data_IF_177984189132
#
_entry.id   IF_177984189132
#
_cell.length_a   1.000
_cell.length_b   1.000
_cell.length_c   1.000
_cell.angle_alpha   90.00
_cell.angle_beta   90.00
_cell.angle_gamma   90.00
#
_symmetry.space_group_name_H-M   'P 1'
#
loop_
_entity.id
_entity.type
_entity.pdbx_description
1 polymer ?
#
# COMPACT_ATOMS: atom_id res chain seq x y z
N UNK A 1 -20.17 -19.58 -20.32
CA UNK A 1 -19.06 -20.01 -19.03
C UNK A 1 -18.46 -19.34 -18.72
N UNK A 2 -17.53 -18.19 -18.95
CA UNK A 2 -16.29 -16.87 -18.70
C UNK A 2 -16.88 -16.17 -17.28
N UNK A 3 -18.24 -16.18 -17.91
CA UNK A 3 -18.77 -14.81 -17.02
C UNK A 3 -19.83 -15.57 -16.03
N UNK A 4 -20.12 -16.74 -15.46
CA UNK A 4 -20.67 -17.32 -14.75
C UNK A 4 -19.34 -17.56 -13.88
N UNK A 5 -18.47 -17.91 -14.06
CA UNK A 5 -16.60 -18.00 -13.20
C UNK A 5 -16.25 -16.79 -12.89
N UNK A 6 -16.50 -16.02 -13.38
CA UNK A 6 -15.99 -14.53 -12.79
C UNK A 6 -17.22 -13.72 -12.00
N UNK A 7 -18.68 -14.22 -11.86
CA UNK A 7 -19.25 -13.84 -11.22
C UNK A 7 -18.92 -14.78 -10.08
N UNK A 8 -18.68 -16.16 -9.64
CA UNK A 8 -18.79 -16.90 -8.79
C UNK A 8 -17.49 -15.95 -7.48
N UNK A 9 -16.22 -15.85 -8.67
CA UNK A 9 -14.96 -15.32 -8.07
C UNK A 9 -15.12 -13.84 -7.32
N UNK A 10 -16.16 -12.99 -7.58
CA UNK A 10 -16.64 -11.61 -7.24
C UNK A 10 -17.74 -12.10 -6.29
N UNK A 11 -18.76 -12.86 -6.58
CA UNK A 11 -19.45 -13.19 -4.83
C UNK A 11 -18.44 -13.54 -3.70
N UNK A 12 -17.64 -14.11 -4.30
CA UNK A 12 -16.50 -15.00 -3.25
C UNK A 12 -15.53 -13.89 -2.50
N UNK A 13 -15.37 -12.93 -3.25
CA UNK A 13 -14.57 -11.84 -2.79
C UNK A 13 -15.74 -10.40 -1.81
N UNK A 14 -16.97 -10.27 -2.91
CA UNK A 14 -17.41 -9.33 -2.26
C UNK A 14 -18.16 -9.80 -1.29
N UNK A 15 -18.77 -11.04 -1.13
CA UNK A 15 -20.30 -11.52 -0.24
C UNK A 15 -19.28 -11.26 1.65
N UNK A 16 -17.77 -12.73 1.52
CA UNK A 16 -17.77 -12.10 3.16
C UNK A 16 -17.49 -11.25 3.88
N UNK A 17 -16.29 -10.48 2.59
CA UNK A 17 -15.92 -9.09 3.32
C UNK A 17 -17.04 -7.91 3.51
N UNK A 18 -18.10 -7.97 2.66
CA UNK A 18 -19.41 -7.16 3.13
C UNK A 18 -19.92 -7.59 4.25
N UNK A 19 -20.50 -8.92 4.85
CA UNK A 19 -20.87 -9.42 5.32
C UNK A 19 -20.05 -9.21 6.92
N UNK A 20 -18.56 -9.04 6.71
CA UNK A 20 -17.64 -9.03 8.06
C UNK A 20 -17.51 -7.30 8.13
N UNK A 21 -17.92 -6.71 7.79
CA UNK A 21 -17.80 -5.45 7.40
C UNK A 21 -19.34 -4.66 8.41
N UNK A 22 -20.65 -5.52 7.85
CA UNK A 22 -21.53 -5.32 8.32
C UNK A 22 -21.54 -5.73 9.92
N UNK A 23 -20.70 -6.72 9.76
CA UNK A 23 -20.77 -7.51 11.24
C UNK A 23 -20.26 -6.54 12.68
N UNK A 24 -18.74 -6.16 11.79
CA UNK A 24 -18.14 -5.30 12.50
C UNK A 24 -19.06 -3.61 12.84
N UNK A 25 -19.54 -3.41 11.95
CA UNK A 25 -20.99 -2.09 12.33
C UNK A 25 -21.77 -2.64 13.01
N UNK A 26 -22.19 -3.17 13.41
CA UNK A 26 -23.52 -4.03 14.07
C UNK A 26 -23.24 -4.69 15.32
N UNK A 27 -21.74 -4.64 15.80
CA UNK A 27 -21.29 -4.87 16.40
C UNK A 27 -21.07 -3.45 17.46
N UNK A 28 -19.95 -2.73 16.99
CA UNK A 28 -19.75 -1.27 16.94
C UNK A 28 -20.99 -0.66 17.68
N UNK A 29 -22.40 -1.07 17.04
CA UNK A 29 -23.25 0.03 17.75
C UNK A 29 -24.17 -0.48 18.67
N UNK A 30 -23.68 -1.77 18.91
CA UNK A 30 -24.80 -2.45 20.04
C UNK A 30 -23.40 -2.78 21.48
N UNK A 31 -22.14 -3.05 21.32
CA UNK A 31 -21.05 -3.57 22.25
C UNK A 31 -19.69 -2.86 22.09
N UNK A 32 -19.66 -2.50 20.81
CA UNK A 32 -18.08 -2.78 20.16
C UNK A 32 -17.49 -1.01 20.86
N UNK A 33 -16.59 -0.50 20.16
CA UNK A 33 -15.88 0.32 19.79
C UNK A 33 -16.54 1.01 18.75
N UNK A 34 -16.67 1.87 18.57
CA UNK A 34 -16.96 2.96 17.44
C UNK A 34 -15.56 3.17 16.56
N UNK A 35 -14.92 3.64 16.97
CA UNK A 35 -13.51 4.12 16.39
C UNK A 35 -12.83 2.28 15.92
N UNK A 36 -12.76 1.44 16.50
CA UNK A 36 -12.38 0.09 16.15
C UNK A 36 -13.21 -0.61 15.22
N UNK A 37 -14.11 -0.37 15.37
CA UNK A 37 -15.19 -1.16 14.49
C UNK A 37 -15.49 -0.13 13.03
N UNK A 38 -15.52 1.21 13.39
CA UNK A 38 -14.93 1.95 12.18
C UNK A 38 -13.73 1.46 10.97
N UNK A 39 -12.85 1.19 11.72
CA UNK A 39 -11.40 0.70 11.18
C UNK A 39 -11.21 -0.54 10.98
N UNK A 40 -12.04 -1.55 11.51
CA UNK A 40 -12.15 -2.97 10.99
C UNK A 40 -12.94 -3.11 9.96
N UNK A 41 -14.08 -2.25 10.34
CA UNK A 41 -15.07 -2.16 8.52
C UNK A 41 -14.57 -1.64 7.68
N UNK A 42 -13.43 -0.61 7.26
CA UNK A 42 -12.79 0.26 6.48
C UNK A 42 -11.81 -0.92 6.60
N UNK A 43 -11.35 -1.36 6.61
CA UNK A 43 -10.21 -2.89 6.75
C UNK A 43 -10.77 -3.75 5.57
N UNK A 44 -12.22 -4.58 5.78
CA UNK A 44 -12.80 -5.01 4.85
C UNK A 44 -13.39 -4.58 3.69
N UNK A 45 -13.66 -3.12 4.16
CA UNK A 45 -14.20 -2.92 2.60
C UNK A 45 -12.69 -2.55 1.70
N UNK A 46 -11.88 -1.85 2.40
CA UNK A 46 -10.41 -1.86 1.37
C UNK A 46 -9.85 -3.42 0.76
N UNK A 47 -9.71 -4.09 1.69
CA UNK A 47 -9.56 -5.43 1.66
C UNK A 47 -10.06 -6.01 -0.43
N UNK A 48 -11.70 -5.82 -0.30
CA UNK A 48 -12.25 -6.06 -2.02
C UNK A 48 -11.65 -5.14 -3.01
N UNK A 49 -10.77 -4.25 -2.41
CA UNK A 49 -10.44 -3.10 -3.22
C UNK A 49 -9.07 -4.08 -3.89
N UNK A 50 -8.10 -4.40 -3.16
CA UNK A 50 -6.64 -5.26 -3.08
C UNK A 50 -7.32 -6.81 -3.52
N UNK A 51 -8.06 -7.61 -3.24
CA UNK A 51 -8.26 -8.46 -4.05
C UNK A 51 -8.94 -8.54 -5.33
N UNK A 52 -9.63 -7.56 -5.59
CA UNK A 52 -10.17 -7.30 -7.00
C UNK A 52 -8.87 -6.68 -7.36
N UNK A 53 -8.20 -6.27 -7.37
CA UNK A 53 -6.92 -5.94 -8.06
C UNK A 53 -5.61 -7.14 -8.01
N UNK A 54 -5.02 -8.02 -6.82
CA UNK A 54 -4.72 -8.91 -7.59
C UNK A 54 -5.43 -9.92 -8.88
N UNK A 55 -6.68 -10.12 -8.43
CA UNK A 55 -7.51 -10.70 -9.63
C UNK A 55 -7.90 -9.88 -10.83
N UNK A 56 -7.15 -8.71 -10.83
CA UNK A 56 -7.22 -7.58 -12.23
C UNK A 56 -5.81 -8.37 -12.62
N UNK A 57 -4.89 -8.91 -12.46
CA UNK A 57 -3.73 -9.62 -12.82
C UNK A 57 -4.32 -10.73 -13.72
N UNK A 58 -5.35 -11.59 -13.36
CA UNK A 58 -5.85 -13.01 -13.89
C UNK A 58 -6.70 -12.57 -15.39
N UNK A 59 -6.20 -11.35 -15.42
CA UNK A 59 -7.18 -10.74 -16.99
C UNK A 59 -8.84 -11.22 -17.21
N UNK A 60 -9.39 -10.74 -15.48
CA UNK A 60 -11.09 -11.23 -15.87
C UNK A 60 -11.82 -10.05 -16.02
N UNK A 61 -11.40 -8.59 -16.33
CA UNK A 61 -12.53 -7.75 -16.56
C UNK A 61 -11.64 -6.78 -17.87
N UNK A 62 -13.12 -6.02 -18.00
CA UNK A 62 -12.81 -5.19 -19.50
C UNK A 62 -11.45 -4.04 -19.34
N UNK A 63 -11.03 -2.93 -20.61
CA UNK A 63 -10.04 -2.18 -20.35
C UNK A 63 -10.55 -0.96 -19.39
N UNK A 64 -11.51 -0.46 -19.29
CA UNK A 64 -11.82 0.28 -18.26
C UNK A 64 -11.95 0.15 -16.62
N UNK A 65 -12.64 -0.88 -16.00
CA UNK A 65 -12.56 -1.38 -14.96
C UNK A 65 -11.49 -1.25 -14.32
N UNK A 66 -10.65 -2.64 -15.27
CA UNK A 66 -9.35 -2.96 -14.84
C UNK A 66 -7.69 -1.78 -14.77
N UNK A 67 -8.65 -0.76 -15.46
CA UNK A 67 -7.35 0.71 -15.13
C UNK A 67 -8.06 1.39 -13.48
N UNK A 68 -9.38 1.40 -13.87
CA UNK A 68 -9.16 2.35 -12.23
C UNK A 68 -9.23 1.53 -11.14
N UNK A 69 -9.40 0.24 -10.97
CA UNK A 69 -8.55 -0.90 -9.97
C UNK A 69 -7.39 -0.71 -9.67
N UNK A 70 -6.56 -0.75 -10.90
CA UNK A 70 -4.97 -0.82 -10.82
C UNK A 70 -4.34 0.88 -10.60
N UNK A 71 -4.97 1.53 -10.97
CA UNK A 71 -4.46 2.76 -10.20
C UNK A 71 -5.10 3.89 -9.01
N UNK A 72 -6.12 3.15 -8.86
CA UNK A 72 -7.12 3.48 -7.17
C UNK A 72 -7.19 2.76 -6.27
N UNK A 73 -7.07 1.43 -6.45
CA UNK A 73 -6.68 0.42 -5.22
C UNK A 73 -5.74 0.82 -3.81
N UNK A 74 -4.65 1.15 -4.22
CA UNK A 74 -3.55 1.38 -3.18
C UNK A 74 -3.56 3.28 -2.68
N UNK A 75 -3.86 3.58 -3.57
CA UNK A 75 -4.42 4.98 -2.93
C UNK A 75 -5.25 5.75 -2.06
N UNK A 76 -6.79 4.58 -2.53
CA UNK A 76 -7.74 4.74 -1.95
C UNK A 76 -7.96 3.83 -0.61
N UNK A 77 -6.94 2.92 -0.53
CA UNK A 77 -6.88 2.18 0.96
C UNK A 77 -6.00 2.89 2.00
N UNK A 78 -4.92 3.37 1.36
CA UNK A 78 -4.40 4.69 1.95
C UNK A 78 -4.94 5.50 2.63
N UNK A 79 -5.66 6.15 1.49
CA UNK A 79 -6.65 7.48 2.26
C UNK A 79 -7.53 6.69 3.33
N UNK A 80 -8.13 5.75 3.26
CA UNK A 80 -9.06 5.82 3.90
C UNK A 80 -8.18 5.66 5.71
N UNK A 81 -7.38 4.53 5.56
CA UNK A 81 -6.91 3.78 6.32
C UNK A 81 -6.44 5.21 7.34
N UNK A 82 -5.89 6.14 6.37
CA UNK A 82 -5.66 7.59 7.31
C UNK A 82 -6.63 8.61 7.75
N UNK A 83 -7.66 8.72 6.50
CA UNK A 83 -8.72 8.93 7.30
C UNK A 83 -9.12 8.73 9.13
N UNK A 84 -9.60 6.99 8.91
CA UNK A 84 -10.17 6.53 10.10
C UNK A 84 -8.91 6.56 10.99
N UNK A 85 -7.92 6.04 10.95
CA UNK A 85 -7.42 6.04 12.15
C UNK A 85 -6.64 7.66 12.97
N UNK A 86 -6.18 8.89 11.96
CA UNK A 86 -6.29 9.80 12.35
C UNK A 86 -7.39 10.56 13.13
N UNK A 87 -8.64 10.18 12.47
CA UNK A 87 -9.93 11.07 13.02
C UNK A 87 -10.12 10.93 14.84
N UNK A 88 -10.11 10.16 15.65
CA UNK A 88 -10.21 10.08 16.45
C UNK A 88 -9.12 11.00 17.20
N UNK A 89 -8.08 10.77 16.94
CA UNK A 89 -6.72 11.63 17.61
C UNK A 89 -7.09 13.56 17.21
N UNK A 90 -7.90 13.87 15.71
CA UNK A 90 -8.29 14.69 15.81
C UNK A 90 -9.66 15.44 16.88
N UNK A 91 -10.34 14.13 17.22
CA UNK A 91 -11.36 14.84 17.95
C UNK A 91 -10.67 14.48 19.80
N UNK A 92 -9.93 14.01 19.73
CA UNK A 92 -9.46 13.94 21.32
C UNK A 92 -8.73 15.51 21.07
N UNK A 93 -8.06 15.48 20.43
CA UNK A 93 -7.21 16.85 20.44
C UNK A 93 -7.86 17.99 20.35
N UNK A 94 -9.60 17.78 19.79
CA UNK A 94 -10.51 19.53 19.40
C UNK A 94 -11.43 19.60 21.12
N UNK A 95 -11.12 18.44 21.40
CA UNK A 95 -12.24 18.34 23.06
C UNK A 95 -11.32 18.90 23.86
N UNK A 96 -9.97 18.73 23.47
CA UNK A 96 -8.96 18.72 25.06
C UNK A 96 -8.66 20.54 24.82
N UNK A 97 -8.68 21.22 23.76
CA UNK A 97 -8.32 22.41 23.15
C UNK A 97 -9.38 23.22 23.39
N UNK A 98 -10.70 23.31 23.82
CA UNK A 98 -11.58 24.08 24.63
C UNK A 98 -11.66 24.72 25.45
N UNK A 99 -10.38 24.11 26.25
CA UNK A 99 -9.86 24.88 28.02
C UNK A 99 -8.52 25.91 27.59
N UNK A 100 -7.98 26.11 25.77
CA UNK A 100 -6.99 27.41 26.21
C UNK A 100 -7.51 28.45 25.65
N UNK A 101 -6.81 29.45 26.09
CA UNK A 101 -7.47 30.68 26.21
C UNK A 101 -7.01 31.84 25.18
N UNK A 102 -6.05 31.48 24.65
CA UNK A 102 -5.21 32.36 23.38
C UNK A 102 -5.24 31.87 21.50
N UNK A 103 -6.07 32.44 21.18
CA UNK A 103 -6.72 32.67 19.59
C UNK A 103 -5.11 32.04 18.86
N UNK A 104 -4.19 32.75 18.76
CA UNK A 104 -2.87 32.25 18.08
C UNK A 104 -2.64 30.30 18.25
N UNK A 105 -1.77 30.15 19.16
CA UNK A 105 -1.75 28.47 19.78
C UNK A 105 -2.71 27.29 19.34
N UNK A 106 -4.81 28.36 19.42
CA UNK A 106 -5.68 27.46 18.23
C UNK A 106 -5.54 27.32 17.51
N UNK A 107 -4.97 28.86 16.48
CA UNK A 107 -4.57 28.36 14.77
C UNK A 107 -3.81 27.49 14.90
N UNK A 108 -2.54 27.44 15.45
CA UNK A 108 -1.42 26.71 14.96
C UNK A 108 -1.52 25.35 15.51
N UNK A 109 -2.64 24.76 16.62
CA UNK A 109 -2.82 23.52 16.23
C UNK A 109 -3.59 23.25 15.30
N UNK A 110 -4.28 23.62 14.72
CA UNK A 110 -5.90 23.80 14.11
C UNK A 110 -5.42 23.40 12.43
N UNK A 111 -4.00 24.19 12.08
CA UNK A 111 -3.65 23.84 10.92
C UNK A 111 -2.73 22.65 10.98
N UNK A 112 -1.96 22.17 11.84
CA UNK A 112 -1.61 21.09 12.04
C UNK A 112 -2.14 19.90 12.11
N UNK A 113 -3.62 20.03 12.56
CA UNK A 113 -4.47 18.78 12.48
C UNK A 113 -4.99 18.48 11.57
N UNK A 114 -5.54 19.64 10.31
CA UNK A 114 -5.88 19.98 9.06
C UNK A 114 -4.61 18.96 8.18
N UNK A 115 -3.41 18.85 7.90
CA UNK A 115 -2.29 18.67 7.18
C UNK A 115 -2.67 17.29 7.18
N UNK A 116 -2.99 16.33 8.21
CA UNK A 116 -2.85 14.94 8.07
C UNK A 116 -4.01 14.11 7.38
N UNK A 117 -5.32 14.89 7.84
CA UNK A 117 -5.92 14.44 6.70
C UNK A 117 -6.59 15.28 5.22
N UNK A 118 -5.86 16.37 5.29
CA UNK A 118 -6.14 16.74 4.23
C UNK A 118 -5.15 15.92 2.70
N UNK A 119 -4.37 15.57 3.29
CA UNK A 119 -3.18 14.86 2.14
C UNK A 119 -3.70 13.61 1.53
N UNK A 120 -4.48 12.98 2.22
CA UNK A 120 -5.08 11.58 1.89
C UNK A 120 -6.26 11.79 0.76
N UNK A 121 -7.03 13.46 1.07
CA UNK A 121 -8.10 13.64 0.24
C UNK A 121 -7.52 14.05 -0.87
N UNK A 122 -6.52 15.00 -0.62
CA UNK A 122 -5.43 15.40 -1.64
C UNK A 122 -5.33 14.13 -3.21
N UNK A 123 -4.84 13.54 -2.44
CA UNK A 123 -4.36 11.78 -2.98
C UNK A 123 -5.41 11.46 -3.55
N UNK A 124 -6.12 10.99 -3.02
CA UNK A 124 -7.89 10.62 -3.56
C UNK A 124 -8.22 11.86 -4.97
N UNK A 125 -8.49 13.07 -4.69
CA UNK A 125 -9.43 13.52 -5.62
C UNK A 125 -8.05 13.51 -6.73
N UNK A 126 -6.87 13.26 -6.84
CA UNK A 126 -5.91 13.32 -7.73
C UNK A 126 -6.23 11.71 -8.36
N UNK A 127 -6.57 11.17 -7.54
CA UNK A 127 -6.51 9.49 -8.45
C UNK A 127 -7.50 9.53 -8.63
N UNK A 128 -9.04 10.26 -8.36
CA UNK A 128 -9.76 10.61 -9.43
C UNK A 128 -9.75 11.55 -10.36
N UNK A 129 -9.30 11.93 -10.50
CA UNK A 129 -8.54 13.27 -11.75
C UNK A 129 -8.00 12.71 -12.90
N UNK A 130 -7.22 11.31 -12.39
CA UNK A 130 -6.07 11.19 -13.00
C UNK A 130 -7.01 9.98 -13.65
N UNK A 131 -7.92 9.26 -13.19
CA UNK A 131 -8.56 8.08 -13.95
C UNK A 131 -9.39 8.78 -14.96
N UNK A 132 -9.93 10.09 -14.47
CA UNK A 132 -10.91 10.67 -15.82
C UNK A 132 -10.34 11.20 -16.68
N UNK A 133 -8.68 11.82 -16.70
CA UNK A 133 -8.04 12.67 -17.51
C UNK A 133 -6.75 11.32 -18.29
N UNK A 134 -7.71 10.81 -18.99
CA UNK A 134 -6.76 10.26 -19.57
C UNK A 134 -5.46 9.97 -20.40
N UNK A 135 -4.62 11.28 -20.08
CA UNK A 135 -3.19 11.03 -20.96
C UNK A 135 -2.12 11.48 -20.41
N UNK A 136 -1.90 11.53 -18.70
CA UNK A 136 -0.63 11.75 -18.36
C UNK A 136 -0.39 10.19 -17.42
N UNK A 137 0.60 9.07 -18.06
CA UNK A 137 0.39 7.97 -17.45
C UNK A 137 1.71 7.67 -16.56
N UNK A 138 2.62 8.38 -16.69
CA UNK A 138 4.15 8.46 -15.63
C UNK A 138 4.09 9.74 -14.94
N UNK A 139 3.56 10.72 -14.90
CA UNK A 139 4.00 11.95 -14.28
C UNK A 139 2.86 11.59 -12.87
N UNK A 140 2.00 10.65 -13.06
CA UNK A 140 0.77 10.24 -12.32
C UNK A 140 1.40 9.72 -11.15
N UNK A 141 1.70 8.67 -11.71
CA UNK A 141 2.63 7.78 -10.49
C UNK A 141 3.50 7.91 -9.31
N UNK A 142 4.31 8.88 -10.04
CA UNK A 142 5.56 9.93 -9.34
C UNK A 142 5.01 10.61 -8.23
N UNK A 143 3.63 10.90 -8.29
CA UNK A 143 2.93 11.91 -7.53
C UNK A 143 2.05 11.19 -6.48
N UNK A 144 1.70 10.10 -6.76
CA UNK A 144 1.16 9.39 -5.36
C UNK A 144 2.07 9.22 -4.48
N UNK A 145 3.54 8.66 -4.72
CA UNK A 145 4.33 8.25 -4.05
C UNK A 145 4.73 9.31 -3.27
N UNK A 146 5.22 10.86 -4.04
CA UNK A 146 5.64 11.90 -3.00
C UNK A 146 4.82 12.09 -2.50
N UNK A 147 3.16 12.43 -2.64
CA UNK A 147 2.39 13.06 -1.91
C UNK A 147 2.36 12.03 -0.70
N UNK A 148 2.24 10.76 -0.93
CA UNK A 148 2.11 9.51 0.69
C UNK A 148 3.25 9.91 1.30
N UNK A 149 4.61 10.07 0.93
CA UNK A 149 5.83 10.63 1.76
C UNK A 149 5.72 11.82 2.22
N UNK A 150 5.36 12.54 1.65
CA UNK A 150 4.75 13.77 1.98
C UNK A 150 3.85 14.10 3.07
N UNK A 151 2.72 13.02 3.47
CA UNK A 151 1.59 13.03 4.04
C UNK A 151 2.52 12.21 5.34
N UNK A 152 2.95 11.13 5.29
CA UNK A 152 3.89 10.36 5.89
C UNK A 152 4.54 11.44 7.19
N UNK A 153 5.92 12.42 6.45
CA UNK A 153 6.58 13.26 6.60
C UNK A 153 5.26 14.43 8.23
N UNK A 154 4.15 14.90 7.47
CA UNK A 154 3.34 15.81 7.86
C UNK A 154 2.72 14.78 8.95
N UNK A 155 2.24 13.63 8.95
CA UNK A 155 2.09 12.80 10.41
C UNK A 155 2.86 13.24 11.49
N UNK A 156 3.94 12.87 10.85
CA UNK A 156 5.22 12.43 12.12
C UNK A 156 5.30 13.79 12.71
N UNK A 157 5.53 14.62 11.80
CA UNK A 157 5.66 16.39 12.19
C UNK A 157 4.68 16.64 13.27
N UNK A 158 3.59 16.41 12.67
CA UNK A 158 2.05 16.56 14.06
C UNK A 158 2.28 16.26 14.66
N UNK A 159 2.41 14.89 15.25
CA UNK A 159 2.37 14.05 16.40
C UNK A 159 3.61 14.97 17.46
N UNK A 160 4.27 14.97 16.29
CA UNK A 160 6.03 15.39 17.64
C UNK A 160 5.56 16.63 18.19
N UNK A 161 4.69 17.40 17.22
CA UNK A 161 4.36 19.22 17.69
C UNK A 161 2.99 19.05 18.55
N UNK A 162 2.08 18.54 18.37
CA UNK A 162 0.92 17.71 19.73
C UNK A 162 1.36 17.87 21.00
N UNK A 163 2.12 16.49 20.48
CA UNK A 163 2.38 15.71 22.13
C UNK A 163 3.75 16.61 22.49
N UNK A 164 4.72 17.23 22.57
CA UNK A 164 5.35 18.06 22.15
C UNK A 164 6.20 17.83 22.09
N UNK A 165 7.73 18.51 21.90
CA UNK A 165 8.91 17.94 21.58
C UNK A 165 10.11 17.97 22.51
N UNK A 166 10.00 16.89 23.26
CA UNK A 166 11.18 16.49 24.54
C UNK A 166 12.30 16.47 24.18
N UNK A 167 12.72 15.67 23.10
CA UNK A 167 14.17 15.65 22.83
C UNK A 167 14.29 16.07 21.25
N UNK A 168 15.74 16.73 20.67
CA UNK A 168 15.86 16.94 19.66
C UNK A 168 16.28 15.49 18.35
N UNK A 169 16.66 14.86 19.43
CA UNK A 169 16.73 13.36 18.69
C UNK A 169 15.42 12.80 17.84
N UNK A 170 13.93 13.23 18.86
CA UNK A 170 12.62 12.94 18.12
C UNK A 170 12.87 13.75 16.76
N UNK A 171 13.57 14.85 16.56
CA UNK A 171 13.22 15.75 15.32
C UNK A 171 14.22 15.21 14.53
N UNK A 172 15.22 14.40 14.42
CA UNK A 172 15.91 13.79 13.83
C UNK A 172 15.82 12.67 12.95
N UNK A 173 14.45 11.79 13.95
CA UNK A 173 13.93 10.99 12.81
C UNK A 173 12.37 11.32 11.74
N UNK A 174 12.38 12.87 12.34
CA UNK A 174 11.41 13.00 10.94
C UNK A 174 12.93 13.47 9.64
N UNK A 175 13.43 13.08 9.48
CA UNK A 175 14.52 13.15 8.51
C UNK A 175 14.41 12.20 7.45
N UNK A 176 13.94 10.74 7.93
CA UNK A 176 13.97 9.79 7.29
C UNK A 176 12.89 10.01 5.93
N UNK A 177 11.99 10.48 5.96
CA UNK A 177 10.98 10.64 4.99
C UNK A 177 11.35 11.45 3.73
N UNK A 178 12.08 13.04 4.45
CA UNK A 178 12.79 13.92 3.39
C UNK A 178 13.70 13.19 2.85
N UNK A 179 14.40 12.37 3.18
CA UNK A 179 15.79 12.04 2.77
C UNK A 179 15.36 10.65 1.63
N UNK A 180 14.15 10.12 1.87
CA UNK A 180 13.23 9.26 1.02
C UNK A 180 13.11 10.19 -0.05
N UNK A 181 12.35 11.69 -0.02
CA UNK A 181 12.22 12.12 -1.03
C UNK A 181 12.88 13.01 -1.87
N UNK A 182 14.22 12.93 -1.36
CA UNK A 182 15.49 13.40 -1.65
C UNK A 182 16.14 12.63 -2.94
N UNK A 183 16.10 11.00 -2.00
CA UNK A 183 16.75 10.07 -2.67
C UNK A 183 16.26 9.44 -3.87
N UNK A 184 14.74 9.74 -3.69
CA UNK A 184 13.55 9.84 -5.09
C UNK A 184 13.84 10.70 -6.17
N UNK A 185 13.99 12.11 -5.97
CA UNK A 185 14.28 13.15 -7.16
C UNK A 185 16.06 12.50 -7.74
N UNK A 186 16.90 12.58 -6.85
CA UNK A 186 18.06 11.60 -6.89
C UNK A 186 18.43 10.32 -7.71
N UNK A 187 17.13 9.57 -8.33
CA UNK A 187 17.34 8.64 -9.37
C UNK A 187 18.11 7.99 -10.31
N UNK A 188 18.12 9.79 -10.83
CA UNK A 188 18.82 9.70 -12.02
C UNK A 188 20.57 9.38 -12.04
N UNK A 189 21.16 8.94 -10.91
CA UNK A 189 22.75 8.79 -10.97
C UNK A 189 22.87 7.79 -10.41
N UNK A 190 22.24 6.61 -9.48
CA UNK A 190 22.70 5.98 -9.11
C UNK A 190 22.25 4.16 -9.80
N UNK A 191 23.12 3.22 -9.61
CA UNK A 191 22.34 1.70 -10.46
C UNK A 191 21.65 1.53 -9.81
N UNK A 192 20.39 1.31 -10.33
CA UNK A 192 18.90 0.93 -10.22
C UNK A 192 18.09 0.26 -9.33
N UNK A 193 18.87 -0.75 -8.89
CA UNK A 193 19.05 -1.72 -8.12
C UNK A 193 19.52 -1.23 -7.12
N UNK A 194 20.65 -0.71 -6.94
CA UNK A 194 21.20 -0.28 -5.17
C UNK A 194 20.08 0.83 -4.87
N UNK A 195 19.51 1.87 -5.72
CA UNK A 195 18.35 3.05 -5.41
C UNK A 195 16.85 2.32 -4.84
N UNK A 196 16.85 1.09 -5.21
CA UNK A 196 15.51 0.62 -4.96
C UNK A 196 15.52 -0.54 -3.23
N UNK A 197 17.22 -0.85 -3.20
CA UNK A 197 17.53 -1.17 -1.65
C UNK A 197 17.80 -0.04 -0.82
N UNK A 198 18.16 1.53 -1.38
CA UNK A 198 18.37 2.28 -0.49
C UNK A 198 17.41 2.79 -0.25
N UNK A 199 15.91 2.99 -0.78
CA UNK A 199 14.64 3.35 -1.02
C UNK A 199 14.10 2.49 0.00
N UNK A 200 13.61 0.99 0.02
CA UNK A 200 12.89 0.06 0.88
C UNK A 200 13.95 0.33 2.51
N UNK A 201 15.15 0.47 2.72
CA UNK A 201 16.13 0.68 4.01
C UNK A 201 15.79 1.78 4.73
N UNK A 202 15.31 3.18 3.35
CA UNK A 202 14.85 4.18 4.03
C UNK A 202 13.28 4.15 4.42
N UNK A 203 12.65 3.60 3.59
CA UNK A 203 10.84 3.56 4.32
C UNK A 203 10.68 2.42 5.65
N UNK A 204 11.41 1.49 5.70
CA UNK A 204 12.02 0.17 6.39
C UNK A 204 12.34 1.42 8.06
N UNK A 205 13.46 1.84 7.80
CA UNK A 205 13.92 3.39 8.55
C UNK A 205 12.56 4.39 9.24
N UNK A 206 12.14 4.55 8.25
CA UNK A 206 10.75 5.59 8.81
C UNK A 206 9.75 5.05 8.91
N UNK A 207 9.06 3.75 8.62
CA UNK A 207 8.54 3.15 9.45
C UNK A 207 8.93 2.39 11.48
N UNK A 208 9.83 2.06 11.42
CA UNK A 208 10.40 1.84 12.70
C UNK A 208 10.43 3.44 13.01
N UNK A 209 10.18 4.54 12.90
CA UNK A 209 10.58 5.50 13.16
C UNK A 209 9.47 6.14 13.63
N UNK A 210 8.46 6.10 12.76
CA UNK A 210 6.99 6.28 13.13
C UNK A 210 6.72 5.45 14.19
N UNK A 211 6.35 4.33 13.84
CA UNK A 211 6.58 3.21 15.33
C UNK A 211 6.81 3.94 16.18
N UNK A 212 7.93 4.13 16.62
CA UNK A 212 8.72 4.86 18.19
C UNK A 212 8.01 6.14 18.34
N UNK A 213 7.83 6.65 17.76
CA UNK A 213 7.60 7.84 17.50
C UNK A 213 6.04 8.21 18.22
N UNK A 214 5.19 7.39 18.01
CA UNK A 214 3.83 7.17 18.24
C UNK A 214 3.87 5.81 19.38
N UNK A 215 4.67 5.09 19.31
CA UNK A 215 4.28 4.77 20.57
C UNK A 215 4.98 5.52 22.15
N UNK A 216 6.17 6.01 22.01
CA UNK A 216 6.97 6.90 22.72
C UNK A 216 5.73 7.94 23.02
N UNK A 217 4.93 8.98 22.49
CA UNK A 217 3.99 10.00 22.35
C UNK A 217 2.47 9.36 23.47
N UNK A 218 1.89 8.31 23.06
CA UNK A 218 0.76 8.21 23.51
C UNK A 218 0.80 7.29 24.74
N UNK A 219 0.61 8.00 26.09
CA UNK A 219 0.60 7.90 26.99
C UNK A 219 -0.77 6.66 27.36
N UNK A 220 -1.82 6.31 26.82
CA UNK A 220 -2.91 5.07 26.62
C UNK A 220 -2.47 3.93 25.81
N UNK A 221 -2.07 2.71 26.77
CA UNK A 221 -1.63 0.91 26.09
C UNK A 221 -2.35 0.76 25.08
N UNK A 222 -3.71 0.64 25.73
CA UNK A 222 -4.46 -0.15 24.46
C UNK A 222 -4.83 0.47 22.71
N UNK A 223 -4.61 1.58 22.84
CA UNK A 223 -4.57 2.70 21.48
C UNK A 223 -3.47 2.74 20.88
N UNK A 224 -2.32 2.88 21.80
CA UNK A 224 -1.00 2.52 20.99
C UNK A 224 -0.89 1.45 20.00
N UNK A 225 -0.94 0.06 20.66
CA UNK A 225 -0.79 -0.81 19.85
C UNK A 225 -1.44 -1.51 18.55
N UNK A 226 -2.81 -0.85 18.48
CA UNK A 226 -3.52 -0.90 17.70
C UNK A 226 -3.16 0.12 17.03
N UNK A 227 -2.88 1.68 16.81
CA UNK A 227 -1.76 2.63 16.24
C UNK A 227 -0.50 2.23 15.74
N UNK A 228 0.53 1.56 16.22
CA UNK A 228 1.35 1.01 15.89
C UNK A 228 1.25 0.12 14.52
N UNK A 229 0.31 -1.13 14.93
CA UNK A 229 -0.08 -1.75 13.63
C UNK A 229 -0.67 -1.22 12.44
N UNK A 230 -1.46 -0.05 12.44
CA UNK A 230 -1.98 0.66 11.37
C UNK A 230 -0.62 1.39 10.58
N UNK A 231 0.18 1.58 11.08
CA UNK A 231 1.53 3.03 10.85
C UNK A 231 2.16 1.88 10.41
N UNK A 232 2.42 0.68 10.94
CA UNK A 232 3.19 -0.38 9.87
C UNK A 232 2.29 -0.77 8.62
N UNK A 233 1.67 -0.95 8.86
CA UNK A 233 0.51 -0.81 7.26
C UNK A 233 0.38 -0.30 6.48
N UNK A 234 0.47 1.68 7.15
CA UNK A 234 0.49 2.44 6.15
C UNK A 234 1.71 2.23 5.30
N UNK A 235 3.30 2.38 5.86
CA UNK A 235 4.22 2.32 5.25
C UNK A 235 4.21 0.98 4.19
N UNK A 236 3.40 -0.16 4.68
CA UNK A 236 3.61 -1.37 3.50
C UNK A 236 2.83 -0.71 2.15
N UNK A 237 1.42 0.09 2.51
CA UNK A 237 0.94 0.57 1.47
C UNK A 237 1.75 1.47 0.50
N UNK A 238 2.40 2.82 1.29
CA UNK A 238 3.43 3.17 0.83
C UNK A 238 4.61 2.31 0.03
N UNK A 239 5.24 1.33 0.23
CA UNK A 239 6.09 0.50 -0.62
C UNK A 239 5.57 -0.10 -1.80
N UNK A 240 4.26 -0.80 -1.67
CA UNK A 240 3.66 -0.92 -2.98
C UNK A 240 3.07 0.10 -3.49
N UNK A 241 3.04 1.00 -3.56
CA UNK A 241 2.85 2.40 -4.39
C UNK A 241 4.38 3.09 -5.07
N UNK A 242 5.29 2.97 -4.37
CA UNK A 242 6.46 3.08 -4.84
C UNK A 242 6.88 2.08 -6.02
N UNK A 243 7.24 0.31 -5.57
CA UNK A 243 7.07 -0.57 -6.63
C UNK A 243 5.98 -0.49 -7.84
N UNK A 244 4.89 0.03 -7.41
CA UNK A 244 3.57 0.33 -8.83
C UNK A 244 4.34 1.46 -10.05
N UNK A 245 5.03 2.68 -8.92
CA UNK A 245 5.56 3.80 -9.91
C UNK A 245 6.59 3.06 -10.55
N UNK A 246 7.53 2.16 -10.15
CA UNK A 246 8.58 2.19 -10.86
C UNK A 246 8.41 0.96 -12.08
N UNK A 247 7.82 0.40 -11.27
CA UNK A 247 7.00 -0.85 -12.42
C UNK A 247 6.37 -0.56 -13.77
N UNK A 248 5.60 0.80 -13.43
CA UNK A 248 4.91 1.39 -14.93
C UNK A 248 6.17 2.34 -15.40
N UNK A 249 6.79 2.90 -14.66
CA UNK A 249 8.51 3.89 -15.05
C UNK A 249 9.28 2.78 -16.22
N UNK A 250 9.61 1.44 -15.73
CA UNK A 250 10.44 0.57 -16.60
C UNK A 250 9.42 0.19 -17.55
N UNK A 251 8.19 0.12 -17.44
CA UNK A 251 7.40 -0.83 -18.68
C UNK A 251 7.43 0.72 -19.94
N UNK A 252 7.18 2.05 -19.66
CA UNK A 252 7.22 3.03 -20.55
C UNK A 252 8.25 3.17 -21.22
N UNK A 253 9.72 2.70 -20.85
CA UNK A 253 10.93 3.53 -20.75
C UNK A 253 11.01 2.71 -22.11
N UNK A 254 10.81 0.82 -21.80
CA UNK A 254 10.61 -0.10 -22.95
C UNK A 254 10.12 0.31 -23.67
N UNK A 255 8.98 0.40 -23.91
CA UNK A 255 7.84 0.84 -24.98
C UNK A 255 8.98 2.19 -25.63
N UNK A 256 9.12 3.26 -25.26
CA UNK A 256 9.78 4.59 -25.97
C UNK A 256 10.96 4.02 -26.81
N UNK A 257 11.52 2.96 -26.33
CA UNK A 257 12.92 2.35 -26.64
C UNK A 257 12.77 1.57 -27.81
N UNK A 258 11.48 0.79 -27.71
CA UNK A 258 11.05 -0.12 -28.91
C UNK A 258 10.03 0.61 -30.03
N UNK A 259 10.17 1.41 -30.07
CA UNK A 259 9.00 2.54 -30.73
C UNK A 259 9.90 3.24 -31.91
N UNK A 260 11.55 3.16 -31.01
CA UNK A 260 12.53 3.69 -31.98
C UNK A 260 13.48 2.41 -32.76
N UNK A 261 13.34 1.39 -31.97
CA UNK A 261 13.80 0.13 -32.32
C UNK A 261 12.87 -0.67 -33.77
N UNK A 262 11.67 0.02 -33.80
CA UNK A 262 10.73 -0.40 -34.55
C UNK A 262 10.68 -0.67 -36.38
N UNK A 263 11.85 0.49 -36.49
CA UNK A 263 12.40 0.35 -38.09
C UNK A 263 13.34 -0.79 -38.43
N UNK A 264 13.53 -1.18 -36.74
CA UNK A 264 14.88 -2.66 -38.18
C UNK A 264 14.15 -4.15 -37.24
N UNK A 265 14.66 -5.38 -38.00
CA UNK A 265 14.02 -6.57 -37.47
C UNK A 265 12.47 -6.61 -37.34
N UNK A 266 12.38 -7.23 -38.64
CA UNK A 266 10.86 -8.39 -38.72
C UNK A 266 11.64 -9.68 -38.66
N UNK A 267 12.27 -10.16 -38.12
CA UNK A 267 12.55 -11.83 -38.16
C UNK A 267 12.85 -12.11 -36.46
N UNK A 268 11.95 -12.95 -35.85
CA UNK A 268 12.15 -14.52 -35.20
C UNK A 268 10.80 -14.45 -34.33
N UNK A 269 10.02 -15.34 -34.76
CA UNK A 269 8.43 -15.43 -34.39
C UNK A 269 8.46 -17.15 -33.80
N UNK A 270 9.38 -17.98 -33.60
CA UNK A 270 9.34 -19.43 -33.21
C UNK A 270 9.61 -19.88 -32.55
N UNK A 271 10.56 -19.77 -31.94
CA UNK A 271 11.32 -20.31 -30.26
C UNK A 271 11.07 -19.22 -28.78
N UNK A 272 10.21 -19.23 -29.10
CA UNK A 272 8.99 -18.45 -27.74
C UNK A 272 8.11 -19.20 -27.10
N UNK A 273 7.63 -20.19 -27.58
CA UNK A 273 6.48 -20.62 -26.85
C UNK A 273 6.17 -21.71 -25.76
N UNK A 274 7.86 -22.73 -25.62
CA UNK A 274 7.72 -23.68 -24.85
C UNK A 274 8.11 -22.81 -23.42
N UNK A 275 9.38 -22.40 -23.65
CA UNK A 275 9.51 -21.52 -22.14
C UNK A 275 8.97 -20.54 -21.83
N UNK A 276 7.88 -19.99 -22.34
CA UNK A 276 6.41 -19.31 -22.13
C UNK A 276 5.35 -19.79 -21.51
N UNK A 277 5.01 -21.18 -21.73
CA UNK A 277 4.06 -21.79 -20.91
C UNK A 277 4.53 -21.76 -19.26
N UNK A 278 5.70 -22.11 -19.34
CA UNK A 278 6.31 -22.80 -17.90
C UNK A 278 6.29 -21.24 -16.93
N UNK A 279 7.06 -20.35 -17.14
CA UNK A 279 6.44 -19.00 -16.83
C UNK A 279 5.22 -18.62 -16.28
N UNK A 280 4.05 -18.45 -17.14
CA UNK A 280 3.07 -18.27 -17.14
C UNK A 280 2.47 -18.85 -16.14
N UNK A 281 2.12 -20.63 -15.98
CA UNK A 281 1.27 -21.04 -14.94
C UNK A 281 1.83 -21.00 -13.84
N UNK A 282 3.38 -21.16 -13.39
CA UNK A 282 3.77 -20.53 -12.18
C UNK A 282 3.40 -19.24 -11.41
N UNK A 283 3.45 -18.06 -12.47
CA UNK A 283 3.05 -16.85 -12.00
C UNK A 283 1.67 -16.60 -11.42
N UNK A 284 0.82 -18.04 -12.76
CA UNK A 284 -1.02 -17.66 -11.72
C UNK A 284 -1.12 -18.44 -10.86
N UNK A 285 -0.17 -19.78 -10.47
CA UNK A 285 -0.35 -19.94 -9.37
C UNK A 285 0.14 -19.52 -7.92
N UNK A 286 1.22 -18.40 -7.88
CA UNK A 286 1.61 -17.65 -6.54
C UNK A 286 0.45 -16.40 -6.79
N UNK A 287 -0.18 -15.61 -7.41
CA UNK A 287 -1.06 -14.44 -7.83
C UNK A 287 -2.56 -15.34 -7.18
N UNK A 288 -2.80 -17.27 -7.20
CA UNK A 288 -4.11 -17.64 -6.99
C UNK A 288 -3.76 -17.84 -5.38
N UNK A 289 -2.11 -18.45 -4.95
CA UNK A 289 -2.60 -18.63 -3.50
C UNK A 289 -2.66 -17.32 -2.72
N UNK A 290 -2.08 -15.98 -3.16
CA UNK A 290 -1.97 -14.90 -1.87
C UNK A 290 -3.41 -14.39 -2.13
N UNK A 291 -4.44 -14.80 -3.73
CA UNK A 291 -5.48 -14.10 -3.67
C UNK A 291 -6.79 -15.12 -2.45
N UNK A 292 -6.25 -16.42 -2.53
CA UNK A 292 -7.38 -17.24 -2.08
C UNK A 292 -6.84 -17.12 -0.38
N UNK A 293 -5.53 -16.93 -0.16
CA UNK A 293 -5.31 -16.13 1.60
C UNK A 293 -5.86 -15.22 1.75
N UNK A 294 -6.04 -13.96 1.54
CA UNK A 294 -6.77 -12.79 1.86
C UNK A 294 -8.32 -12.57 1.72
N UNK A 295 -8.97 -13.83 0.23
CA UNK A 295 -10.20 -13.99 0.05
C UNK A 295 -10.94 -14.91 1.11
N UNK A 296 -10.15 -15.80 2.08
CA UNK A 296 -10.71 -16.95 2.56
C UNK A 296 -9.96 -17.11 4.04
N UNK A 297 -8.60 -16.84 4.25
CA UNK A 297 -7.86 -17.19 5.76
C UNK A 297 -7.92 -15.68 6.48
N UNK A 298 -7.53 -14.71 5.59
CA UNK A 298 -7.85 -13.36 6.17
C UNK A 298 -9.37 -13.46 6.60
N UNK A 299 -10.11 -13.22 6.43
CA UNK A 299 -11.99 -13.29 6.01
C UNK A 299 -11.81 -14.36 7.60
N UNK A 300 -11.74 -15.36 7.71
CA UNK A 300 -11.83 -16.86 8.78
C UNK A 300 -11.26 -15.98 9.94
N UNK A 301 -10.34 -15.63 9.78
CA UNK A 301 -9.18 -14.97 11.06
C UNK A 301 -10.13 -13.87 11.56
N UNK A 302 -10.52 -12.88 11.15
CA UNK A 302 -11.86 -11.57 11.65
C UNK A 302 -12.66 -12.57 11.97
N UNK A 303 -13.43 -13.07 11.33
CA UNK A 303 -14.69 -14.01 11.83
C UNK A 303 -14.60 -14.76 13.21
N UNK A 304 -13.20 -15.36 13.01
CA UNK A 304 -12.72 -15.59 14.53
C UNK A 304 -12.65 -14.57 15.48
N UNK A 305 -12.07 -14.06 15.58
CA UNK A 305 -11.46 -13.15 16.75
C UNK A 305 -12.98 -12.26 16.98
N UNK A 306 -13.34 -11.95 16.05
CA UNK A 306 -14.51 -10.98 16.65
C UNK A 306 -15.77 -12.43 17.17
N UNK A 307 -15.98 -13.10 16.83
CA UNK A 307 -16.76 -14.17 17.59
C UNK A 307 -16.00 -14.59 18.71
N UNK A 308 -14.86 -14.59 18.89
CA UNK A 308 -14.30 -14.98 20.15
C UNK A 308 -14.71 -14.15 21.25
N UNK A 309 -14.32 -12.20 21.07
CA UNK A 309 -14.21 -11.11 20.99
C UNK A 309 -16.06 -10.73 22.05
N UNK A 310 -17.08 -11.66 21.20
CA UNK A 310 -18.81 -11.77 21.54
C UNK A 310 -18.77 -12.81 22.50
N UNK A 311 -18.08 -13.72 22.27
CA UNK A 311 -18.25 -14.78 23.59
C UNK A 311 -17.54 -14.41 24.84
N UNK A 312 -16.49 -14.05 24.94
CA UNK A 312 -15.44 -13.83 26.05
C UNK A 312 -16.19 -12.13 26.60
N UNK A 313 -16.50 -11.12 25.67
CA UNK A 313 -17.32 -10.29 26.35
C UNK A 313 -18.86 -10.86 27.25
N UNK A 314 -19.84 -11.62 26.51
CA UNK A 314 -20.96 -12.13 27.33
C UNK A 314 -20.91 -12.64 28.22
N UNK A 315 -19.59 -13.63 28.54
CA UNK A 315 -19.06 -13.95 29.45
C UNK A 315 -18.19 -13.49 30.54
N UNK A 316 -17.40 -12.19 30.36
CA UNK A 316 -17.43 -11.98 31.95
C UNK A 316 -17.47 -10.76 31.63
N UNK A 317 -18.67 -10.00 31.14
CA UNK A 317 -19.26 -8.29 30.77
C UNK A 317 -17.82 -7.60 30.85
N UNK A 318 -16.68 -7.27 30.65
CA UNK A 318 -15.70 -6.86 29.91
C UNK A 318 -15.05 -6.94 28.75
N UNK A 319 -14.36 -5.90 27.95
CA UNK A 319 -13.78 -6.05 27.07
C UNK A 319 -12.58 -6.55 27.19
N UNK A 320 -12.41 -7.72 26.02
CA UNK A 320 -10.98 -8.46 26.55
C UNK A 320 -9.76 -7.71 25.64
N UNK A 321 -10.00 -7.47 24.38
CA UNK A 321 -8.53 -7.24 23.38
C UNK A 321 -9.22 -6.13 22.32
N UNK A 322 -8.50 -4.98 21.99
CA UNK A 322 -8.70 -4.20 21.07
C UNK A 322 -8.16 -5.13 19.54
N UNK A 323 -9.64 -5.47 18.92
CA UNK A 323 -9.33 -6.17 17.84
C UNK A 323 -8.50 -5.80 16.65
N UNK A 324 -8.89 -4.77 16.70
CA UNK A 324 -7.10 -4.08 15.91
C UNK A 324 -5.79 -4.49 15.56
N UNK A 325 -5.05 -4.97 16.88
CA UNK A 325 -4.46 -5.50 17.62
C UNK A 325 -4.20 -6.90 17.13
N UNK A 326 -5.23 -7.48 16.31
CA UNK A 326 -5.16 -8.79 15.80
C UNK A 326 -5.66 -8.32 14.17
N UNK A 327 -6.44 -7.98 14.06
CA UNK A 327 -6.78 -8.31 12.78
C UNK A 327 -5.58 -7.22 11.69
N UNK A 328 -4.94 -6.21 12.27
CA UNK A 328 -3.83 -5.63 11.42
C UNK A 328 -2.70 -6.04 11.17
N UNK A 329 -2.30 -6.79 11.98
CA UNK A 329 -1.24 -7.73 11.59
C UNK A 329 -1.82 -8.89 10.79
N UNK A 330 -2.84 -9.36 10.53
CA UNK A 330 -3.20 -10.35 9.52
C UNK A 330 -3.22 -9.25 8.38
N UNK A 331 -3.64 -8.56 8.14
CA UNK A 331 -3.95 -7.61 7.26
C UNK A 331 -2.19 -7.57 6.30
N UNK A 332 -1.38 -6.73 7.31
CA UNK A 332 -0.32 -6.13 7.14
C UNK A 332 0.14 -7.29 6.38
N UNK A 333 0.31 -9.37 6.88
CA UNK A 333 0.43 -10.32 6.34
C UNK A 333 -0.12 -10.32 5.34
N UNK A 334 -1.02 -10.01 4.43
CA UNK A 334 -1.50 -9.94 3.17
C UNK A 334 -1.53 -9.02 2.75
N UNK A 335 -0.74 -7.80 2.72
CA UNK A 335 -0.06 -7.16 2.11
C UNK A 335 1.05 -6.93 2.09
N UNK A 336 1.97 -7.58 2.29
CA UNK A 336 3.72 -7.58 2.43
C UNK A 336 3.17 -8.93 1.64
N UNK A 337 2.48 -9.82 1.28
CA UNK A 337 2.16 -11.00 0.92
C UNK A 337 1.85 -10.56 -1.09
N UNK A 338 1.15 -9.12 -1.33
CA UNK A 338 1.16 -8.62 -2.64
C UNK A 338 2.16 -7.89 -2.83
N UNK A 339 3.15 -7.48 -1.78
CA UNK A 339 4.42 -6.62 -2.11
C UNK A 339 5.24 -7.62 -2.57
N UNK A 340 5.51 -8.74 -1.95
CA UNK A 340 6.00 -9.77 -2.77
C UNK A 340 5.97 -10.25 -3.84
N UNK A 341 4.52 -10.58 -4.52
CA UNK A 341 4.57 -10.68 -5.87
C UNK A 341 4.66 -9.70 -6.61
N UNK A 342 4.81 -8.45 -5.74
CA UNK A 342 5.00 -7.09 -7.20
C UNK A 342 6.03 -7.33 -7.36
N UNK A 343 7.17 -7.48 -6.25
CA UNK A 343 9.22 -7.64 -6.21
C UNK A 343 9.33 -8.44 -7.46
N UNK A 344 8.96 -10.03 -7.04
CA UNK A 344 9.09 -10.87 -7.44
C UNK A 344 8.84 -10.82 -9.46
N UNK A 345 7.53 -10.56 -9.61
CA UNK A 345 7.02 -9.83 -10.91
C UNK A 345 8.02 -9.00 -11.75
N UNK A 346 8.58 -8.06 -10.50
CA UNK A 346 9.79 -7.10 -11.50
C UNK A 346 10.64 -7.40 -11.41
N UNK A 347 11.38 -8.58 -10.37
CA UNK A 347 12.92 -8.62 -10.66
C UNK A 347 12.88 -10.30 -11.79
N UNK A 348 11.32 -11.01 -11.89
CA UNK A 348 11.38 -11.88 -13.25
C UNK A 348 11.87 -11.18 -14.57
N UNK A 349 11.42 -9.76 -14.28
CA UNK A 349 11.23 -9.24 -15.88
C UNK A 349 12.17 -8.45 -15.93
N UNK A 350 13.15 -7.67 -14.75
CA UNK A 350 14.27 -7.43 -15.17
C UNK A 350 15.54 -8.51 -15.23
N UNK A 351 15.55 -9.76 -14.88
CA UNK A 351 16.20 -11.18 -14.81
C UNK A 351 16.05 -11.32 -16.48
N UNK A 352 15.31 -11.30 -17.44
CA UNK A 352 14.90 -11.53 -18.32
C UNK A 352 15.74 -10.47 -19.58
N UNK A 353 16.13 -9.26 -19.04
CA UNK A 353 16.63 -8.63 -19.92
C UNK A 353 18.10 -8.49 -19.92
N UNK A 354 18.44 -8.78 -18.74
CA UNK A 354 20.03 -9.19 -18.38
C UNK A 354 20.50 -9.69 -18.90
N UNK A 355 19.87 -11.13 -18.48
CA UNK A 355 20.44 -12.40 -19.42
C UNK A 355 20.67 -11.97 -21.32
N UNK A 356 19.73 -11.01 -21.87
CA UNK A 356 19.31 -11.23 -23.01
C UNK A 356 20.55 -10.11 -23.46
N UNK A 357 21.13 -9.04 -22.49
CA UNK A 357 22.13 -8.42 -22.63
C UNK A 357 23.35 -8.99 -22.78
N UNK A 358 23.45 -9.85 -21.40
CA UNK A 358 24.61 -10.66 -21.75
C UNK A 358 24.78 -11.71 -22.43
N UNK A 359 24.04 -12.12 -23.20
CA UNK A 359 23.99 -13.34 -24.29
C UNK A 359 24.15 -11.95 -25.51
N UNK A 360 23.67 -11.39 -25.79
CA UNK A 360 24.23 -10.29 -26.73
C UNK A 360 25.64 -9.22 -27.07
N UNK A 361 26.07 -9.48 -25.38
CA UNK A 361 27.16 -9.59 -24.87
C UNK A 361 28.31 -10.26 -25.69
N UNK A 362 27.98 -11.66 -25.47
CA UNK A 362 28.54 -12.52 -25.47
C UNK A 362 28.48 -12.90 -27.00
N UNK A 363 27.89 -12.98 -28.02
CA UNK A 363 27.62 -12.99 -29.26
C UNK A 363 29.06 -11.82 -29.82
N UNK A 364 28.59 -10.41 -29.46
CA UNK A 364 29.57 -9.88 -30.31
C UNK A 364 30.92 -9.67 -29.58
N UNK A 365 31.12 -10.33 -28.57
CA UNK A 365 32.48 -11.05 -28.09
C UNK A 365 32.91 -12.47 -28.46
N UNK A 366 32.19 -13.59 -29.02
CA UNK A 366 32.68 -14.46 -29.59
C UNK A 366 32.81 -14.73 -31.08
N UNK A 367 32.11 -13.25 -31.92
CA UNK A 367 32.43 -13.09 -33.18
C UNK A 367 33.97 -12.96 -32.91
N UNK A 368 34.72 -12.43 -32.39
CA UNK A 368 36.02 -11.94 -32.45
C UNK A 368 37.06 -12.96 -32.22
N UNK A 369 36.60 -14.76 -31.98
CA UNK A 369 37.73 -15.69 -31.69
C UNK A 369 37.70 -16.50 -32.95
N UNK A 370 37.13 -16.10 -33.85
CA UNK A 370 36.94 -16.86 -35.25
C UNK A 370 37.38 -16.52 -36.48
N UNK A 371 38.05 -15.52 -35.55
CA UNK A 371 39.15 -14.67 -36.84
C UNK A 371 40.41 -14.21 -36.92
N UNK A 372 41.29 -15.74 -36.12
CA UNK A 372 42.68 -15.09 -35.86
C UNK A 372 43.10 -16.70 -36.27
#
# INVERSE_FOLDING_TARGET
DNRRALATQCAHVLCPNITMAIAYILWGVIEGSITEATTCSALNFARILLLVWIAGHLKAFSDYPRRFIKYLAIPLEYAVLCVVVYSPIIVDVWHKQTVLKTSAEIIRKLSLLIFPLTGPLLILLYAMYSVCCRRILQKQTNVYYLAAEFNNFMQILSTLIIYGLRDLNLLAMAVFPLLALICFFCQRLFLFLLWICVMMILEVLSASTSIYVHHDLKNIEEERDALTCVIAFLHILTMMTLFTSQRLLSKFASRNSRALQQSDSRNTRTQRQSHSRNTATERSLSHMVVFMFGAVVVVFVNAVALLVELILTARTGQRTVDLRVILLPVECVFAVCCLALQISAFWKKKRKILIKDINRLRQICGCKQQQR
#
